data_IF_952380680825
#
_entry.id   IF_952380680825
#
_cell.length_a   1.000
_cell.length_b   1.000
_cell.length_c   1.000
_cell.angle_alpha   90.00
_cell.angle_beta   90.00
_cell.angle_gamma   90.00
#
_symmetry.space_group_name_H-M   'P 1'
#
loop_
_entity.id
_entity.type
_entity.pdbx_description
1 polymer ?
#
# COMPACT_ATOMS: atom_id res chain seq x y z
N UNK A 1 32.66 -23.69 -52.73
CA UNK A 1 32.12 -21.99 -52.17
C UNK A 1 31.84 -22.71 -50.68
N UNK A 2 32.47 -22.42 -49.73
CA UNK A 2 31.88 -22.06 -48.28
C UNK A 2 30.89 -20.90 -48.22
N UNK A 3 29.08 -21.04 -47.62
CA UNK A 3 28.84 -20.41 -47.11
C UNK A 3 28.46 -20.50 -45.52
N UNK A 4 28.97 -18.84 -44.87
CA UNK A 4 29.47 -19.40 -43.47
C UNK A 4 27.67 -19.45 -42.49
N UNK A 5 27.89 -20.15 -41.77
CA UNK A 5 27.25 -20.28 -40.78
C UNK A 5 27.65 -18.83 -39.70
N UNK A 6 26.87 -18.05 -40.04
CA UNK A 6 26.94 -16.49 -39.20
C UNK A 6 25.65 -16.78 -38.07
N UNK A 7 25.94 -16.80 -37.12
CA UNK A 7 25.01 -16.21 -36.41
C UNK A 7 23.38 -16.01 -35.81
N UNK A 8 22.73 -16.88 -35.43
CA UNK A 8 21.42 -17.16 -35.27
C UNK A 8 21.80 -16.79 -33.49
N UNK A 9 21.88 -15.56 -32.75
CA UNK A 9 22.18 -15.63 -31.39
C UNK A 9 21.07 -16.56 -30.53
N UNK A 10 21.44 -17.07 -29.41
CA UNK A 10 20.26 -18.36 -29.30
C UNK A 10 19.11 -17.39 -28.72
N UNK A 11 18.29 -17.89 -29.10
CA UNK A 11 16.89 -16.97 -29.29
C UNK A 11 16.33 -17.66 -27.94
N UNK A 12 16.56 -18.95 -27.30
CA UNK A 12 16.46 -19.48 -26.19
C UNK A 12 17.01 -18.69 -25.02
N UNK A 13 18.63 -18.35 -25.19
CA UNK A 13 19.36 -17.44 -23.82
C UNK A 13 18.70 -15.94 -24.01
N UNK A 14 18.41 -15.79 -24.76
CA UNK A 14 17.93 -13.92 -24.72
C UNK A 14 16.69 -14.01 -24.08
N UNK A 15 15.99 -15.51 -24.28
CA UNK A 15 14.27 -15.62 -23.68
C UNK A 15 14.14 -16.11 -22.31
N UNK A 16 15.30 -16.88 -21.84
CA UNK A 16 15.96 -17.50 -20.29
C UNK A 16 16.23 -16.28 -19.44
N UNK A 17 17.15 -15.41 -20.28
CA UNK A 17 17.30 -14.08 -19.29
C UNK A 17 16.05 -13.01 -19.12
N UNK A 18 15.71 -12.79 -19.86
CA UNK A 18 13.88 -12.00 -19.70
C UNK A 18 13.51 -12.48 -18.69
N UNK A 19 13.15 -13.70 -18.85
CA UNK A 19 12.29 -14.53 -17.84
C UNK A 19 12.88 -14.60 -16.62
N UNK A 20 14.07 -14.39 -16.23
CA UNK A 20 14.85 -14.46 -15.13
C UNK A 20 14.68 -12.90 -15.06
N UNK A 21 15.35 -11.60 -15.51
CA UNK A 21 14.61 -10.45 -14.74
C UNK A 21 13.28 -10.10 -14.35
N UNK A 22 12.43 -10.66 -15.45
CA UNK A 22 11.23 -10.87 -14.99
C UNK A 22 10.56 -11.45 -13.21
N UNK A 23 10.95 -12.72 -13.20
CA UNK A 23 11.09 -13.18 -12.05
C UNK A 23 11.95 -12.72 -10.87
N UNK A 24 13.06 -11.77 -10.96
CA UNK A 24 13.53 -11.19 -10.18
C UNK A 24 12.94 -9.78 -9.49
N UNK A 25 12.50 -9.27 -10.85
CA UNK A 25 11.58 -7.86 -10.49
C UNK A 25 10.36 -8.40 -9.88
N UNK A 26 9.44 -9.19 -9.85
CA UNK A 26 8.41 -9.56 -10.01
C UNK A 26 8.77 -10.07 -7.68
N UNK A 27 9.77 -10.63 -7.77
CA UNK A 27 10.47 -11.29 -5.89
C UNK A 27 10.77 -9.59 -5.52
N UNK A 28 11.32 -8.70 -6.49
CA UNK A 28 11.93 -7.40 -5.63
C UNK A 28 10.52 -6.35 -5.47
N UNK A 29 9.55 -6.84 -5.87
CA UNK A 29 8.03 -5.70 -5.42
C UNK A 29 7.90 -6.76 -4.49
N UNK A 30 7.52 -7.84 -4.37
CA UNK A 30 7.36 -8.32 -3.47
C UNK A 30 8.09 -7.98 -1.75
N UNK A 31 9.44 -8.03 -2.29
CA UNK A 31 9.72 -7.73 -1.06
C UNK A 31 10.60 -6.16 -0.29
N UNK A 32 9.98 -5.27 -1.40
CA UNK A 32 9.81 -4.09 -1.17
C UNK A 32 7.89 -3.60 -0.22
N UNK A 33 7.12 -4.67 -0.85
CA UNK A 33 5.71 -4.52 -0.14
C UNK A 33 6.32 -5.32 1.52
N UNK A 34 7.08 -6.72 1.31
CA UNK A 34 7.05 -6.67 2.95
C UNK A 34 8.03 -5.95 3.85
N UNK A 35 8.49 -5.00 3.32
CA UNK A 35 9.88 -3.87 3.69
C UNK A 35 9.32 -2.83 4.67
N UNK A 36 7.91 -3.32 4.54
CA UNK A 36 6.53 -1.96 5.33
C UNK A 36 6.36 -2.83 6.89
N UNK A 37 7.16 -3.00 7.28
CA UNK A 37 6.30 -3.50 8.73
C UNK A 37 6.05 -2.56 9.63
N UNK A 38 4.63 -2.27 9.18
CA UNK A 38 3.81 -0.97 10.19
C UNK A 38 4.14 -1.63 11.64
N UNK A 39 4.25 -1.40 12.61
CA UNK A 39 3.60 -1.21 13.87
C UNK A 39 3.24 0.11 14.56
N UNK A 40 2.26 0.17 14.72
CA UNK A 40 1.48 0.34 15.49
C UNK A 40 0.99 2.27 15.03
N UNK A 41 0.03 1.64 14.67
CA UNK A 41 -1.34 2.60 13.88
C UNK A 41 -2.01 1.88 13.18
N UNK A 42 -2.49 0.69 13.28
CA UNK A 42 -3.25 -0.59 12.57
C UNK A 42 -4.46 0.05 12.07
N UNK A 43 -4.42 0.35 11.05
CA UNK A 43 -5.48 0.89 9.83
C UNK A 43 -6.10 0.02 9.53
N UNK A 44 -5.18 -1.32 9.73
CA UNK A 44 -5.70 -2.81 9.19
C UNK A 44 -6.81 -3.53 10.14
N UNK A 45 -7.06 -2.77 11.29
CA UNK A 45 -7.73 -3.26 12.20
C UNK A 45 -9.59 -2.27 12.34
N UNK A 46 -9.23 -1.51 11.98
CA UNK A 46 -10.70 -0.83 11.61
C UNK A 46 -11.61 -1.51 10.53
N UNK A 47 -12.59 -2.15 10.77
CA UNK A 47 -13.46 -2.18 9.84
C UNK A 47 -13.80 -1.37 8.78
N UNK A 48 -13.88 -1.73 7.34
CA UNK A 48 -13.47 -0.67 6.73
C UNK A 48 -14.81 0.29 6.24
N UNK A 49 -14.76 1.51 6.21
CA UNK A 49 -15.56 2.22 5.33
C UNK A 49 -16.01 1.83 4.25
N UNK A 50 -17.14 2.03 3.74
CA UNK A 50 -17.45 1.65 2.35
C UNK A 50 -18.42 3.02 2.21
N UNK A 51 -18.07 3.82 0.89
CA UNK A 51 -18.56 5.04 -0.09
C UNK A 51 -20.01 4.74 -0.65
N UNK A 52 -20.07 3.13 -1.26
CA UNK A 52 -21.46 2.97 -1.90
C UNK A 52 -22.82 2.12 -1.29
N UNK A 53 -22.53 2.25 0.22
CA UNK A 53 -23.67 1.82 1.06
C UNK A 53 -24.82 2.25 0.18
N UNK A 54 -26.16 1.12 0.36
CA UNK A 54 -27.14 1.47 -0.18
C UNK A 54 -28.05 2.42 1.23
N UNK A 55 -28.97 3.26 0.65
CA UNK A 55 -29.78 4.16 1.86
C UNK A 55 -30.10 3.16 2.34
N UNK A 56 -30.65 1.46 2.59
CA UNK A 56 -31.24 0.90 3.18
C UNK A 56 -30.44 0.40 4.46
N UNK A 57 -29.05 -0.10 3.72
CA UNK A 57 -28.11 -0.31 4.24
C UNK A 57 -27.42 -0.17 5.60
N UNK A 58 -28.53 -0.07 6.77
CA UNK A 58 -27.65 0.89 7.86
C UNK A 58 -26.23 -0.12 8.36
N UNK A 59 -26.39 -1.55 8.49
CA UNK A 59 -25.36 -1.81 9.17
C UNK A 59 -23.84 -0.94 8.32
N UNK A 60 -23.62 -1.15 7.13
CA UNK A 60 -23.35 -0.60 6.20
C UNK A 60 -22.69 0.79 6.52
N UNK A 61 -23.77 1.55 6.79
CA UNK A 61 -23.79 3.11 7.01
C UNK A 61 -23.12 3.08 8.67
N UNK A 62 -23.39 2.30 9.41
CA UNK A 62 -22.82 2.77 10.57
C UNK A 62 -21.44 1.57 10.64
N UNK A 63 -21.14 1.08 10.13
CA UNK A 63 -19.46 0.48 10.09
C UNK A 63 -18.75 1.81 9.35
N UNK A 64 -19.32 2.81 8.96
CA UNK A 64 -18.86 3.81 7.93
C UNK A 64 -18.56 4.79 9.16
N UNK A 65 -19.44 5.26 9.80
CA UNK A 65 -19.62 6.08 10.65
C UNK A 65 -18.66 5.50 12.23
N UNK A 66 -18.48 4.28 12.39
CA UNK A 66 -17.29 3.61 13.46
C UNK A 66 -16.12 4.05 13.05
N UNK A 67 -15.35 3.65 11.67
CA UNK A 67 -14.37 4.43 11.18
C UNK A 67 -13.93 5.64 10.77
N UNK A 68 -15.00 6.51 10.65
CA UNK A 68 -14.86 8.03 11.09
C UNK A 68 -14.80 8.81 12.19
N UNK A 69 -15.22 7.92 13.44
CA UNK A 69 -14.99 8.18 14.84
C UNK A 69 -13.74 7.93 15.53
N UNK A 70 -13.64 6.53 15.22
CA UNK A 70 -11.94 6.21 15.21
C UNK A 70 -10.96 6.56 14.74
N UNK A 71 -11.17 7.12 13.29
CA UNK A 71 -10.45 7.90 12.73
C UNK A 71 -10.01 9.42 13.30
N UNK A 72 -11.09 9.91 13.55
CA UNK A 72 -11.17 11.34 14.04
C UNK A 72 -10.27 11.46 15.01
N UNK A 73 -10.73 10.41 16.27
CA UNK A 73 -10.21 10.16 17.49
C UNK A 73 -8.67 10.19 17.29
N UNK A 74 -8.17 9.25 16.21
CA UNK A 74 -6.52 9.06 16.16
C UNK A 74 -5.76 10.30 15.41
N UNK A 75 -6.79 11.17 14.61
CA UNK A 75 -6.04 12.60 13.81
C UNK A 75 -6.09 13.64 15.03
N UNK A 76 -6.78 13.60 16.33
CA UNK A 76 -6.83 14.38 17.01
C UNK A 76 -5.75 14.18 18.30
N UNK A 77 -5.29 12.81 18.14
CA UNK A 77 -4.02 12.45 19.62
C UNK A 77 -3.07 12.35 18.42
N UNK A 78 -2.81 12.48 17.23
CA UNK A 78 -1.27 13.05 16.41
C UNK A 78 -1.50 14.10 16.21
N UNK A 79 -2.59 14.54 16.52
CA UNK A 79 -2.53 16.74 16.03
C UNK A 79 -1.66 17.12 17.71
N UNK A 80 -2.59 17.02 18.91
CA UNK A 80 -2.18 16.94 19.98
C UNK A 80 -1.05 16.66 19.91
N UNK A 81 -0.44 15.54 19.73
CA UNK A 81 0.90 15.13 20.44
C UNK A 81 1.79 16.05 19.54
N UNK A 82 1.72 16.48 18.13
CA UNK A 82 2.69 17.03 17.90
C UNK A 82 2.97 18.61 18.11
N UNK A 83 1.59 19.12 18.66
CA UNK A 83 1.74 20.70 19.41
C UNK A 83 2.51 19.90 20.83
N UNK A 84 2.55 18.92 21.43
CA UNK A 84 3.09 18.76 22.49
C UNK A 84 5.12 18.48 22.24
N UNK A 85 5.23 17.81 21.37
CA UNK A 85 6.35 17.79 20.89
C UNK A 85 6.93 19.07 20.38
N UNK A 86 6.35 19.96 19.58
CA UNK A 86 6.63 21.46 19.32
C UNK A 86 6.46 22.61 20.58
N UNK A 87 6.00 22.09 21.59
CA UNK A 87 6.44 22.92 22.95
C UNK A 87 7.52 22.81 23.49
N UNK A 88 7.78 21.39 23.66
CA UNK A 88 9.03 21.08 24.22
C UNK A 88 10.30 21.19 23.71
N UNK A 89 10.40 21.31 21.77
CA UNK A 89 11.60 21.52 21.45
C UNK A 89 11.73 23.04 21.69
N UNK A 90 10.24 23.55 21.58
CA UNK A 90 10.60 25.54 21.93
C UNK A 90 11.36 25.71 23.45
N UNK A 91 10.78 25.20 24.33
CA UNK A 91 11.31 24.90 25.90
C UNK A 91 13.00 24.09 25.68
N UNK A 92 13.48 23.49 24.78
CA UNK A 92 14.71 23.28 25.02
C UNK A 92 15.98 24.10 24.27
N UNK A 93 14.70 25.13 23.10
CA UNK A 93 15.85 25.78 22.08
C UNK A 93 15.64 27.31 22.47
N UNK A 94 14.40 28.11 23.11
CA UNK A 94 14.12 29.23 23.15
C UNK A 94 13.39 29.52 24.23
N UNK A 95 12.95 28.82 24.92
CA UNK A 95 12.44 29.96 26.15
C UNK A 95 12.50 28.77 27.12
N UNK A 96 13.06 28.95 28.24
CA UNK A 96 13.07 28.15 29.39
C UNK A 96 11.49 27.80 30.00
N UNK A 97 10.48 28.69 29.44
CA UNK A 97 9.14 28.88 30.02
C UNK A 97 8.35 27.96 28.90
N UNK A 98 8.57 27.24 28.08
CA UNK A 98 7.91 27.12 26.81
C UNK A 98 7.44 27.92 26.04
N UNK A 99 5.87 27.38 25.58
CA UNK A 99 5.22 28.24 24.66
C UNK A 99 3.64 28.83 25.57
N UNK A 100 3.64 30.11 24.87
CA UNK A 100 2.27 30.44 25.67
C UNK A 100 1.10 29.70 25.47
N UNK A 101 0.57 29.06 26.14
CA UNK A 101 -0.33 27.75 26.22
C UNK A 101 -1.73 28.48 25.90
N UNK A 102 -2.29 29.60 26.79
CA UNK A 102 -3.72 30.70 26.08
C UNK A 102 -3.15 30.74 24.45
N UNK A 103 -1.87 31.25 23.95
CA UNK A 103 -2.03 31.33 22.20
C UNK A 103 -1.68 30.21 21.91
N UNK A 104 -1.53 28.93 22.31
CA UNK A 104 -1.27 27.55 21.39
C UNK A 104 -2.90 27.64 21.18
N UNK A 105 -3.64 27.15 22.54
CA UNK A 105 -5.07 26.96 22.07
C UNK A 105 -6.04 27.99 21.60
N UNK A 106 -5.50 29.53 21.19
CA UNK A 106 -6.09 30.46 20.72
C UNK A 106 -5.72 30.45 18.91
N UNK A 107 -4.56 29.52 18.77
CA UNK A 107 -4.34 29.70 17.40
C UNK A 107 -5.00 28.37 16.83
N UNK A 108 -5.03 27.41 17.44
CA UNK A 108 -5.49 26.27 17.82
C UNK A 108 -7.67 25.93 16.72
N UNK A 109 -7.70 26.94 17.99
CA UNK A 109 -8.98 27.17 17.47
C UNK A 109 -9.55 28.35 16.35
N UNK A 110 -8.17 29.16 16.09
CA UNK A 110 -9.04 29.84 14.88
C UNK A 110 -8.23 29.18 13.95
N UNK A 111 -7.69 28.46 13.74
CA UNK A 111 -6.56 27.75 12.73
C UNK A 111 -8.02 26.69 12.16
N UNK A 112 -8.87 25.53 13.15
CA UNK A 112 -9.85 25.15 13.48
C UNK A 112 -11.25 25.84 12.30
N UNK A 113 -11.58 27.25 12.90
CA UNK A 113 -12.48 27.64 12.80
C UNK A 113 -12.13 28.68 11.06
N UNK A 114 -10.93 28.82 10.73
CA UNK A 114 -10.54 28.96 9.36
C UNK A 114 -10.70 27.71 8.50
N UNK A 115 -11.25 26.70 8.67
CA UNK A 115 -11.05 25.07 8.48
C UNK A 115 -12.66 25.00 7.61
N UNK A 116 -13.55 25.69 8.55
CA UNK A 116 -14.73 25.48 8.70
C UNK A 116 -15.47 26.17 7.17
N UNK A 117 -16.17 25.92 6.23
CA UNK A 117 -16.98 26.41 5.33
C UNK A 117 -18.09 27.41 5.31
N UNK A 118 -18.02 28.56 4.79
CA UNK A 118 -19.02 29.26 5.49
C UNK A 118 -20.55 28.90 5.31
N UNK A 119 -21.23 28.09 4.12
CA UNK A 119 -22.36 27.62 3.96
C UNK A 119 -22.32 25.94 3.93
N UNK A 120 -23.07 25.50 4.11
CA UNK A 120 -23.39 23.89 4.32
C UNK A 120 -22.82 22.91 5.36
N UNK A 121 -21.95 23.02 6.24
CA UNK A 121 -20.62 22.95 7.28
C UNK A 121 -22.18 22.28 8.76
N UNK A 122 -21.95 21.00 8.64
CA UNK A 122 -22.62 20.34 9.81
C UNK A 122 -21.84 21.02 11.54
N UNK A 123 -20.66 21.30 11.55
CA UNK A 123 -20.23 21.90 12.26
C UNK A 123 -20.13 23.52 13.00
N UNK A 124 -20.64 23.72 13.91
CA UNK A 124 -20.45 25.34 14.37
C UNK A 124 -19.97 25.57 14.45
N UNK A 125 -19.68 26.73 14.60
CA UNK A 125 -18.51 27.75 15.46
C UNK A 125 -18.10 26.96 17.09
N UNK A 126 -19.37 26.99 17.80
CA UNK A 126 -19.58 26.65 19.18
C UNK A 126 -18.25 25.14 19.90
N UNK A 127 -19.38 24.45 18.61
CA UNK A 127 -18.24 22.90 18.55
C UNK A 127 -16.82 23.35 18.17
N UNK A 128 -16.60 23.72 17.14
CA UNK A 128 -15.18 23.95 16.79
C UNK A 128 -14.51 24.78 18.22
N UNK A 129 -14.83 25.67 18.69
CA UNK A 129 -14.00 26.30 20.21
C UNK A 129 -14.56 25.05 20.83
N UNK A 130 -15.45 24.58 21.68
CA UNK A 130 -15.02 23.28 22.83
C UNK A 130 -13.64 22.32 22.27
N UNK A 131 -14.08 21.55 20.67
CA UNK A 131 -12.62 21.32 20.35
C UNK A 131 -11.59 21.62 20.60
N UNK A 132 -11.41 22.71 19.98
CA UNK A 132 -10.07 23.73 20.29
C UNK A 132 -9.69 23.61 21.83
N UNK A 133 -10.63 24.26 23.00
CA UNK A 133 -10.14 24.27 24.30
C UNK A 133 -9.95 22.83 24.87
N UNK A 134 -10.32 21.69 24.08
CA UNK A 134 -10.08 20.67 25.08
C UNK A 134 -9.05 20.32 24.25
N UNK A 135 -8.23 20.24 23.30
CA UNK A 135 -7.06 20.14 22.59
C UNK A 135 -5.96 20.92 23.21
N UNK A 136 -5.78 22.19 23.27
CA UNK A 136 -5.67 23.24 24.39
C UNK A 136 -5.50 22.36 25.73
N UNK A 137 -6.47 22.19 26.30
CA UNK A 137 -6.46 21.55 27.76
C UNK A 137 -5.32 20.26 27.47
N UNK A 138 -5.29 19.68 26.64
CA UNK A 138 -4.78 18.33 26.54
C UNK A 138 -3.11 18.96 26.58
N UNK A 139 -3.05 19.46 25.65
CA UNK A 139 -1.64 20.41 25.55
C UNK A 139 -0.92 20.78 26.54
N UNK A 140 -1.52 21.72 27.62
CA UNK A 140 -1.26 22.39 28.88
C UNK A 140 -0.50 21.26 29.87
N UNK A 141 -1.60 19.85 29.51
CA UNK A 141 -1.58 18.77 31.09
C UNK A 141 -0.41 17.86 30.27
N UNK A 142 0.11 17.63 29.08
CA UNK A 142 0.75 16.49 28.37
C UNK A 142 2.32 17.27 28.17
N UNK A 143 1.81 18.91 28.51
CA UNK A 143 3.37 19.51 28.14
C UNK A 143 4.45 19.57 29.23
N UNK A 144 4.30 19.40 30.80
CA UNK A 144 5.14 19.57 31.70
C UNK A 144 6.26 18.00 31.63
N UNK A 145 6.03 16.96 30.86
CA UNK A 145 6.35 15.66 30.83
C UNK A 145 7.24 15.66 30.19
N UNK A 146 8.45 15.10 29.64
CA UNK A 146 8.99 14.64 28.83
C UNK A 146 8.62 13.71 27.78
N UNK A 147 8.06 13.68 26.97
CA UNK A 147 7.53 12.70 25.76
C UNK A 147 8.66 11.19 25.79
N UNK A 148 8.79 10.16 26.26
CA UNK A 148 9.83 9.23 26.24
C UNK A 148 9.34 8.83 24.97
N UNK A 149 8.54 8.60 23.89
CA UNK A 149 8.38 8.38 22.53
C UNK A 149 7.28 9.70 22.00
N UNK A 150 8.34 9.59 20.53
CA UNK A 150 7.54 10.24 19.81
C UNK A 150 6.57 9.38 18.88
N UNK A 151 5.37 10.27 18.78
CA UNK A 151 4.01 9.89 18.44
C UNK A 151 4.31 9.43 17.22
N UNK A 152 3.89 7.72 16.52
CA UNK A 152 3.51 7.48 15.33
C UNK A 152 2.74 8.19 14.24
N UNK A 153 3.29 8.71 13.30
CA UNK A 153 2.40 9.68 12.66
C UNK A 153 2.12 8.17 11.43
N UNK A 154 0.81 7.93 11.48
CA UNK A 154 0.27 7.25 10.09
C UNK A 154 -0.66 8.52 9.48
N UNK A 155 -0.51 8.74 8.17
CA UNK A 155 -1.59 9.47 6.96
C UNK A 155 -2.93 8.79 7.14
N UNK A 156 -4.10 9.39 6.99
CA UNK A 156 -5.36 9.24 7.18
C UNK A 156 -5.44 8.06 5.71
N UNK A 157 -5.60 7.38 5.62
CA UNK A 157 -6.03 6.20 4.43
C UNK A 157 -7.54 7.08 3.83
N UNK A 158 -8.05 6.90 2.72
CA UNK A 158 -9.56 7.64 1.71
C UNK A 158 -10.42 5.90 2.44
N UNK A 159 -11.59 6.18 2.46
CA UNK A 159 -12.61 5.33 2.57
C UNK A 159 -12.43 4.68 1.84
N UNK A 160 -12.91 2.97 1.57
CA UNK A 160 -12.63 2.36 0.27
C UNK A 160 -11.26 1.89 0.14
N UNK A 161 -10.05 2.51 0.53
CA UNK A 161 -8.74 2.08 0.78
C UNK A 161 -8.27 0.85 0.79
N UNK A 162 -8.84 -0.04 1.29
CA UNK A 162 -8.64 -1.45 1.34
C UNK A 162 -9.26 -1.93 -0.08
N UNK A 163 -10.23 -2.08 -0.21
CA UNK A 163 -10.85 -2.83 -1.48
C UNK A 163 -10.12 -1.81 -2.50
N UNK A 164 -10.37 -0.65 -2.75
CA UNK A 164 -9.27 -0.46 -3.61
C UNK A 164 -8.21 -0.82 -4.17
N UNK A 165 -7.40 -0.84 -3.29
CA UNK A 165 -6.04 -2.06 -3.25
C UNK A 165 -6.30 -3.31 -3.51
N UNK A 166 -6.70 -3.80 -3.02
CA UNK A 166 -7.45 -5.63 -3.46
C UNK A 166 -7.34 -5.57 -4.69
N UNK A 167 -8.54 -4.45 -5.29
CA UNK A 167 -8.87 -4.36 -6.98
C UNK A 167 -7.49 -4.52 -7.67
N UNK A 168 -6.79 -3.44 -7.33
CA UNK A 168 -5.41 -3.11 -8.19
C UNK A 168 -4.60 -4.32 -7.49
N UNK A 169 -4.22 -5.04 -6.73
CA UNK A 169 -3.27 -6.13 -6.81
C UNK A 169 -3.86 -7.47 -7.35
N UNK A 170 -5.19 -7.59 -7.69
CA UNK A 170 -5.90 -8.90 -8.15
C UNK A 170 -5.88 -8.46 -9.64
N UNK A 171 -5.76 -6.94 -10.21
CA UNK A 171 -5.87 -6.65 -11.29
C UNK A 171 -4.38 -6.87 -11.93
N UNK A 172 -3.61 -6.39 -11.36
CA UNK A 172 -1.86 -6.45 -11.93
C UNK A 172 -1.93 -8.63 -12.05
N UNK A 173 -2.63 -8.63 -10.46
CA UNK A 173 -2.09 -10.51 -10.58
C UNK A 173 -2.25 -11.05 -11.65
N UNK A 174 -4.05 -10.77 -11.87
CA UNK A 174 -4.31 -11.35 -13.78
C UNK A 174 -3.75 -10.90 -14.79
N UNK A 175 -2.67 -9.64 -14.68
CA UNK A 175 -2.83 -9.17 -15.40
C UNK A 175 -1.48 -9.72 -16.35
N UNK A 176 -0.46 -10.12 -14.64
CA UNK A 176 0.76 -10.96 -15.01
C UNK A 176 0.55 -12.62 -15.29
N UNK A 177 -0.39 -13.01 -14.77
CA UNK A 177 -0.55 -14.20 -15.03
C UNK A 177 -0.71 -14.42 -16.65
N UNK A 178 -1.96 -13.86 -17.08
CA UNK A 178 -2.20 -13.60 -18.40
C UNK A 178 -0.80 -13.19 -19.26
N UNK A 179 0.09 -12.68 -18.97
CA UNK A 179 1.10 -12.59 -19.51
C UNK A 179 2.07 -14.00 -20.06
N UNK A 180 2.29 -14.33 -18.32
CA UNK A 180 2.71 -15.41 -18.32
C UNK A 180 2.08 -16.70 -19.42
N UNK A 181 0.78 -16.99 -19.28
CA UNK A 181 0.34 -18.41 -20.19
C UNK A 181 0.43 -17.76 -22.42
N UNK A 182 0.39 -16.19 -21.73
CA UNK A 182 0.78 -16.09 -23.42
C UNK A 182 2.05 -16.17 -24.33
N UNK A 183 2.75 -16.23 -23.04
CA UNK A 183 4.21 -16.11 -23.27
C UNK A 183 4.61 -17.85 -23.25
N UNK A 184 4.16 -18.83 -22.11
CA UNK A 184 4.92 -19.91 -21.82
C UNK A 184 4.08 -20.89 -22.54
N UNK A 185 3.11 -21.09 -23.16
CA UNK A 185 1.68 -21.38 -23.97
C UNK A 185 2.69 -22.26 -25.55
N UNK A 186 3.01 -21.11 -26.08
CA UNK A 186 3.77 -21.15 -27.22
C UNK A 186 4.82 -21.87 -27.28
N UNK A 187 6.08 -21.46 -25.72
CA UNK A 187 6.64 -22.28 -25.73
C UNK A 187 6.53 -24.00 -25.71
N UNK A 188 5.91 -24.00 -24.81
CA UNK A 188 5.57 -25.78 -24.23
C UNK A 188 5.05 -26.11 -25.29
N UNK A 189 4.36 -25.75 -26.61
CA UNK A 189 3.64 -26.23 -27.79
C UNK A 189 4.65 -26.79 -28.53
N UNK A 190 5.86 -25.50 -28.92
CA UNK A 190 7.27 -25.95 -29.51
C UNK A 190 8.13 -27.47 -28.55
N UNK A 191 8.17 -26.88 -27.54
CA UNK A 191 8.96 -28.33 -27.29
C UNK A 191 8.31 -29.33 -26.93
N UNK A 192 7.18 -29.70 -27.08
CA UNK A 192 6.02 -30.98 -27.07
C UNK A 192 6.33 -31.45 -28.51
N UNK A 193 6.09 -30.41 -29.70
CA UNK A 193 6.31 -30.92 -31.22
C UNK A 193 8.05 -31.10 -31.22
N UNK A 194 8.81 -30.67 -30.91
CA UNK A 194 10.51 -31.07 -31.07
C UNK A 194 10.18 -32.62 -30.22
N UNK A 195 10.05 -32.88 -29.23
CA UNK A 195 9.72 -33.93 -28.63
C UNK A 195 9.29 -35.30 -28.88
N UNK A 196 8.08 -35.13 -29.47
CA UNK A 196 7.06 -35.97 -30.51
C UNK A 196 7.99 -36.36 -31.86
N UNK A 197 8.34 -35.59 -32.49
CA UNK A 197 9.58 -35.37 -34.07
C UNK A 197 10.24 -36.75 -33.16
N UNK A 198 11.34 -36.27 -32.02
CA UNK A 198 12.50 -37.19 -31.74
C UNK A 198 12.17 -38.03 -31.55
N UNK A 199 11.27 -38.70 -30.42
CA UNK A 199 11.07 -39.98 -30.26
C UNK A 199 10.09 -40.62 -31.34
N UNK A 200 9.88 -40.36 -32.76
CA UNK A 200 9.35 -40.85 -33.81
C UNK A 200 10.43 -41.06 -34.73
N UNK A 201 11.58 -40.40 -34.75
CA UNK A 201 12.62 -40.56 -35.19
C UNK A 201 14.05 -42.03 -34.55
N UNK A 202 14.09 -41.86 -33.13
CA UNK A 202 13.81 -43.18 -32.72
C UNK A 202 13.63 -44.46 -32.74
N UNK A 203 12.67 -44.44 -32.72
CA UNK A 203 11.84 -45.46 -33.31
C UNK A 203 11.92 -46.12 -34.71
N UNK A 204 12.28 -45.06 -35.61
CA UNK A 204 12.65 -45.89 -36.91
C UNK A 204 13.59 -46.39 -37.07
N UNK A 205 14.82 -45.73 -36.47
CA UNK A 205 16.14 -46.42 -36.47
C UNK A 205 15.73 -47.58 -35.94
N UNK A 206 15.62 -48.00 -34.67
CA UNK A 206 15.42 -49.54 -33.91
C UNK A 206 14.49 -50.15 -34.82
N UNK A 207 13.84 -49.75 -35.53
CA UNK A 207 12.71 -50.87 -36.69
C UNK A 207 13.78 -51.31 -37.89
N UNK A 208 14.45 -50.01 -38.31
CA UNK A 208 15.23 -50.73 -39.58
C UNK A 208 16.80 -51.09 -39.15
N UNK A 209 17.13 -51.24 -37.93
CA UNK A 209 18.29 -52.02 -37.50
C UNK A 209 17.60 -53.72 -37.21
N UNK A 210 16.61 -53.74 -36.96
CA UNK A 210 15.91 -55.02 -36.10
C UNK A 210 15.79 -55.96 -37.86
N UNK A 211 15.30 -55.44 -39.07
CA UNK A 211 14.56 -55.85 -40.17
C UNK A 211 16.54 -56.28 -41.06
N UNK A 212 17.65 -55.45 -40.77
CA UNK A 212 18.50 -55.70 -41.27
C UNK A 212 19.78 -56.90 -40.48
N UNK A 213 18.66 -57.53 -39.35
CA UNK A 213 19.47 -58.60 -38.71
C UNK A 213 19.41 -59.83 -39.01
N UNK A 214 17.95 -60.09 -39.65
CA UNK A 214 16.99 -61.63 -40.16
C UNK A 214 17.51 -61.28 -42.03
#
# INVERSE_FOLDING_TARGET
LVFPRILMPNINAILQRMTYLLFIGLGLVVKLADANHWTTGDNSTVKGCRTTCSPIDYDCWQHTADYFDEALIAQLRHYTTALVAHDQWYYRHVSDSGMNKSEIAKRVSDGLLAGLQPEGDILDETTVRRVAAVIGKAVDEYSDHVLGWPPQYSCPLPCDYRNTMYIYLFSISACVNLAALIFFLPHIRQVHKMTKETSKSLRDDIGTTATRSS
#
